data_IF_799803374717
#
_entry.id   IF_799803374717
#
_cell.length_a   1.000
_cell.length_b   1.000
_cell.length_c   1.000
_cell.angle_alpha   90.00
_cell.angle_beta   90.00
_cell.angle_gamma   90.00
#
_symmetry.space_group_name_H-M   'P 1'
#
loop_
_entity.id
_entity.type
_entity.pdbx_description
1 polymer ?
#
# COMPACT_ATOMS: atom_id res chain seq x y z
N UNK A 1 -40.00 2.84 -51.54
CA UNK A 1 -40.49 2.56 -49.98
C UNK A 1 -39.79 1.74 -49.09
N UNK A 2 -38.91 2.49 -48.02
CA UNK A 2 -38.23 1.55 -47.41
C UNK A 2 -38.89 0.99 -46.53
N UNK A 3 -39.11 -0.25 -46.40
CA UNK A 3 -40.03 -1.13 -45.69
C UNK A 3 -39.58 -0.73 -44.40
N UNK A 4 -40.56 -0.30 -43.66
CA UNK A 4 -40.68 -0.19 -41.90
C UNK A 4 -40.14 -1.14 -41.60
N UNK A 5 -39.98 -2.69 -41.64
CA UNK A 5 -39.79 -3.69 -41.10
C UNK A 5 -37.84 -3.71 -41.15
N UNK A 6 -37.34 -3.34 -42.73
CA UNK A 6 -35.70 -3.29 -43.08
C UNK A 6 -35.44 -2.20 -42.14
N UNK A 7 -36.30 -0.99 -41.96
CA UNK A 7 -35.56 0.21 -41.07
C UNK A 7 -35.61 -0.14 -39.50
N UNK A 8 -36.97 -1.27 -38.60
CA UNK A 8 -36.44 -1.20 -37.55
C UNK A 8 -35.08 -2.38 -37.48
N UNK A 9 -34.91 -3.27 -38.40
CA UNK A 9 -33.77 -4.21 -38.21
C UNK A 9 -32.42 -3.55 -38.24
N UNK A 10 -32.82 -2.48 -39.23
CA UNK A 10 -31.64 -1.44 -38.94
C UNK A 10 -31.09 -0.73 -37.58
N UNK A 11 -32.18 -0.35 -37.12
CA UNK A 11 -32.23 0.92 -35.81
C UNK A 11 -31.60 -0.89 -34.73
N UNK A 12 -32.82 -1.68 -34.73
CA UNK A 12 -31.64 -2.79 -33.66
C UNK A 12 -30.75 -3.39 -34.13
N UNK A 13 -29.78 -3.76 -35.31
CA UNK A 13 -28.53 -3.39 -35.32
C UNK A 13 -27.80 -2.01 -34.95
N UNK A 14 -28.30 -1.02 -34.76
CA UNK A 14 -27.61 0.04 -34.74
C UNK A 14 -27.02 -0.08 -33.11
N UNK A 15 -28.21 -0.29 -32.27
CA UNK A 15 -28.62 -0.31 -30.77
C UNK A 15 -27.71 -1.72 -30.49
N UNK A 16 -27.37 -2.79 -31.01
CA UNK A 16 -26.41 -3.45 -30.45
C UNK A 16 -25.11 -3.25 -30.41
N UNK A 17 -24.73 -2.73 -31.92
CA UNK A 17 -23.83 -1.84 -32.06
C UNK A 17 -23.03 -0.94 -30.80
N UNK A 18 -23.91 0.00 -30.45
CA UNK A 18 -23.44 0.81 -29.36
C UNK A 18 -23.10 0.08 -28.02
N UNK A 19 -24.33 -1.13 -27.74
CA UNK A 19 -24.00 -1.67 -27.08
C UNK A 19 -22.46 -2.38 -26.75
N UNK A 20 -22.18 -3.23 -28.19
CA UNK A 20 -21.12 -3.96 -27.89
C UNK A 20 -19.82 -2.60 -27.64
N UNK A 21 -20.08 -1.63 -28.19
CA UNK A 21 -19.05 -0.67 -28.10
C UNK A 21 -18.80 -0.11 -26.40
N UNK A 22 -20.42 -0.21 -25.92
CA UNK A 22 -20.08 0.02 -24.50
C UNK A 22 -19.50 -1.13 -23.91
N UNK A 23 -19.50 -2.53 -23.80
CA UNK A 23 -18.78 -3.28 -23.41
C UNK A 23 -17.46 -3.28 -23.74
N UNK A 24 -17.13 -3.27 -25.14
CA UNK A 24 -15.48 -3.22 -25.13
C UNK A 24 -15.07 -2.49 -24.38
N UNK A 25 -15.78 -0.76 -24.21
CA UNK A 25 -15.02 -0.03 -23.61
C UNK A 25 -15.09 -0.33 -22.03
N UNK A 26 -15.67 -0.93 -21.30
CA UNK A 26 -15.79 -1.34 -20.03
C UNK A 26 -14.71 -2.58 -19.68
N UNK A 27 -14.63 -3.44 -20.88
CA UNK A 27 -13.53 -4.32 -20.38
C UNK A 27 -12.24 -3.82 -20.56
N UNK A 28 -12.17 -2.78 -21.87
CA UNK A 28 -10.82 -2.36 -21.40
C UNK A 28 -10.36 -1.53 -20.15
N UNK A 29 -11.05 -0.70 -19.65
CA UNK A 29 -11.13 -0.27 -18.08
C UNK A 29 -11.04 -1.10 -17.19
N UNK A 30 -11.86 -2.71 -17.59
CA UNK A 30 -11.18 -3.31 -16.34
C UNK A 30 -9.86 -4.00 -16.31
N UNK A 31 -9.51 -4.16 -18.03
CA UNK A 31 -8.01 -4.66 -18.32
C UNK A 31 -6.94 -3.75 -17.41
N UNK A 32 -7.38 -2.21 -18.16
CA UNK A 32 -6.68 -1.34 -17.45
C UNK A 32 -6.23 -1.43 -16.04
N UNK A 33 -7.22 -1.58 -15.22
CA UNK A 33 -7.33 -1.50 -13.75
C UNK A 33 -6.11 -2.65 -12.87
N UNK A 34 -6.54 -4.01 -13.93
CA UNK A 34 -5.88 -5.24 -13.80
C UNK A 34 -3.83 -4.94 -13.83
N UNK A 35 -3.50 -3.93 -14.34
CA UNK A 35 -2.02 -3.35 -14.75
C UNK A 35 -1.69 -2.62 -13.68
N UNK A 36 -2.55 -2.32 -12.71
CA UNK A 36 -2.55 -0.74 -11.91
C UNK A 36 -1.65 -1.33 -10.27
N UNK A 37 -0.48 -1.39 -10.14
CA UNK A 37 -0.04 -2.05 -8.91
C UNK A 37 -0.27 -0.86 -7.86
N UNK A 38 -0.74 -1.13 -6.19
CA UNK A 38 -1.09 -0.16 -5.61
C UNK A 38 -0.21 -0.56 -4.22
N UNK A 39 0.78 0.15 -3.92
CA UNK A 39 1.95 -0.59 -2.68
C UNK A 39 0.95 0.19 -1.43
N UNK A 40 0.94 -0.72 -0.33
CA UNK A 40 0.52 -0.10 1.09
C UNK A 40 1.06 -1.41 2.41
N UNK A 41 1.62 -0.37 3.25
CA UNK A 41 1.48 -1.16 4.84
C UNK A 41 0.52 -1.57 5.49
N UNK A 42 0.89 -3.26 5.94
CA UNK A 42 -0.44 -3.38 6.96
C UNK A 42 -0.18 -2.87 8.62
N UNK A 43 -1.84 -2.14 8.79
CA UNK A 43 -0.89 -1.98 10.28
C UNK A 43 -0.31 -3.24 11.22
N UNK A 44 -0.08 -2.32 12.56
CA UNK A 44 1.30 -3.21 13.21
C UNK A 44 0.73 -2.58 14.32
N UNK A 45 0.52 -3.88 15.58
CA UNK A 45 0.70 -3.47 17.33
C UNK A 45 1.93 -3.50 17.61
N UNK A 46 2.29 -2.85 18.16
CA UNK A 46 3.52 -2.43 18.94
C UNK A 46 3.24 -2.76 20.68
N UNK A 47 4.19 -4.00 21.19
CA UNK A 47 3.87 -4.38 22.39
C UNK A 47 5.25 -3.55 23.02
N UNK A 48 4.82 -2.61 24.14
CA UNK A 48 5.83 -2.22 24.84
C UNK A 48 6.09 -3.15 26.08
N UNK A 49 6.91 -3.64 25.82
CA UNK A 49 7.36 -4.24 26.99
C UNK A 49 9.13 -4.35 27.70
N UNK A 50 10.33 -5.07 27.63
CA UNK A 50 11.41 -4.94 27.97
C UNK A 50 12.13 -4.17 26.62
N UNK A 51 11.50 -4.34 25.49
CA UNK A 51 12.06 -4.18 24.46
C UNK A 51 10.55 -4.08 23.51
N UNK A 52 10.32 -2.95 22.23
CA UNK A 52 9.85 -3.01 21.54
C UNK A 52 9.25 -4.26 20.88
N UNK A 53 8.22 -4.93 20.88
CA UNK A 53 7.99 -5.72 19.66
C UNK A 53 7.15 -5.52 18.34
N UNK A 54 7.24 -5.51 17.32
CA UNK A 54 6.22 -5.22 16.61
C UNK A 54 5.44 -6.57 16.27
N UNK A 55 4.03 -6.33 16.28
CA UNK A 55 3.01 -7.26 15.56
C UNK A 55 2.36 -7.30 14.56
N UNK A 56 3.00 -8.01 13.53
CA UNK A 56 2.01 -7.57 12.43
C UNK A 56 0.73 -9.05 12.19
N UNK A 57 -0.66 -8.04 12.41
CA UNK A 57 -1.64 -8.71 12.45
C UNK A 57 -2.04 -10.06 12.27
N UNK A 58 -1.47 -10.16 10.94
CA UNK A 58 -1.59 -10.99 9.92
C UNK A 58 -0.83 -12.25 9.32
N UNK A 59 0.17 -12.70 10.60
CA UNK A 59 1.19 -13.92 10.57
C UNK A 59 1.27 -14.09 12.06
N UNK A 60 1.49 -15.74 12.09
CA UNK A 60 1.66 -16.56 13.03
C UNK A 60 3.14 -16.50 13.02
N UNK A 61 3.75 -16.34 13.98
CA UNK A 61 5.34 -17.03 14.50
C UNK A 61 6.48 -16.79 13.66
N UNK A 62 7.16 -15.68 13.35
CA UNK A 62 8.60 -15.53 13.52
C UNK A 62 9.12 -14.36 14.36
N UNK A 63 10.47 -14.76 15.40
CA UNK A 63 10.90 -13.59 15.62
C UNK A 63 11.33 -12.80 14.44
N UNK A 64 11.57 -13.06 13.46
CA UNK A 64 11.36 -11.91 12.27
C UNK A 64 10.66 -11.11 12.03
N UNK A 65 9.38 -11.68 11.78
CA UNK A 65 8.11 -10.95 11.90
C UNK A 65 8.05 -9.48 12.96
N UNK A 66 8.93 -9.73 13.93
CA UNK A 66 8.79 -8.74 14.96
C UNK A 66 9.11 -7.72 14.97
N UNK A 67 9.95 -7.44 13.81
CA UNK A 67 11.28 -5.95 13.30
C UNK A 67 11.01 -5.80 11.64
N UNK A 68 9.91 -6.52 11.18
CA UNK A 68 9.86 -6.09 9.67
C UNK A 68 8.54 -5.45 9.20
N UNK A 69 7.93 -4.51 8.48
CA UNK A 69 6.84 -4.01 7.86
C UNK A 69 6.62 -4.79 6.77
N UNK A 70 5.15 -5.17 7.04
CA UNK A 70 4.31 -6.08 5.50
C UNK A 70 4.29 -5.13 4.31
N UNK A 71 5.02 -4.61 3.30
CA UNK A 71 4.77 -4.00 2.34
C UNK A 71 4.20 -5.06 1.14
N UNK A 72 2.47 -4.78 1.28
CA UNK A 72 2.06 -5.44 0.37
C UNK A 72 1.67 -4.89 -0.79
N UNK A 73 1.28 -5.57 -2.09
CA UNK A 73 1.15 -5.09 -3.08
C UNK A 73 -0.28 -5.21 -3.58
N UNK A 74 -1.55 -4.22 -3.19
CA UNK A 74 -2.84 -4.63 -3.13
C UNK A 74 -3.67 -4.13 -4.54
N UNK A 75 -2.69 -3.73 -5.73
CA UNK A 75 -3.31 -3.44 -7.00
C UNK A 75 -3.48 -4.79 -7.93
N UNK A 76 -3.60 -4.65 -9.03
CA UNK A 76 -4.03 -5.51 -9.95
C UNK A 76 -2.60 -6.33 -10.54
N UNK A 77 -1.71 -4.98 -10.95
CA UNK A 77 -0.46 -4.99 -10.99
C UNK A 77 0.76 -5.29 -10.85
N UNK A 78 1.46 -5.94 -11.35
CA UNK A 78 3.25 -5.75 -10.87
C UNK A 78 3.87 -4.33 -10.70
N UNK A 79 4.35 -4.38 -9.61
CA UNK A 79 5.14 -2.83 -8.47
C UNK A 79 6.64 -3.55 -9.44
N UNK A 80 7.67 -2.76 -9.71
CA UNK A 80 8.86 -3.03 -10.32
C UNK A 80 9.79 -1.68 -10.13
N UNK A 81 10.80 -1.69 -9.90
CA UNK A 81 12.28 -0.71 -9.54
C UNK A 81 11.40 -0.42 -7.97
N UNK A 82 11.30 -0.65 -6.97
CA UNK A 82 10.57 -0.25 -6.07
C UNK A 82 11.80 0.36 -5.17
N UNK A 83 11.21 1.47 -4.80
CA UNK A 83 12.62 2.57 -3.74
C UNK A 83 11.82 2.77 -2.88
N UNK A 84 12.51 1.97 -1.84
CA UNK A 84 11.98 3.22 -0.53
C UNK A 84 12.83 3.68 0.63
N UNK A 85 12.09 4.85 0.95
CA UNK A 85 13.33 5.57 1.82
C UNK A 85 12.55 6.06 2.97
N UNK A 86 12.45 5.93 3.74
CA UNK A 86 12.14 6.15 5.76
C UNK A 86 12.53 7.35 5.75
N UNK A 87 12.02 8.38 6.03
CA UNK A 87 13.24 10.04 6.63
C UNK A 87 12.27 9.89 7.83
N UNK A 88 13.28 10.69 8.84
CA UNK A 88 12.16 11.14 9.82
C UNK A 88 12.65 13.22 9.37
N UNK A 89 12.09 13.96 10.22
CA UNK A 89 11.82 15.25 10.10
C UNK A 89 12.15 16.08 8.58
N UNK A 90 11.96 15.04 7.96
CA UNK A 90 11.83 15.49 6.20
C UNK A 90 13.09 15.38 5.53
N UNK A 91 14.27 14.94 6.29
CA UNK A 91 15.51 15.30 6.08
C UNK A 91 16.64 14.06 6.39
N UNK A 92 16.28 14.00 7.11
CA UNK A 92 17.03 12.56 7.82
C UNK A 92 16.54 11.08 7.25
N UNK A 93 18.05 10.94 6.41
CA UNK A 93 17.19 9.20 5.71
C UNK A 93 17.62 7.93 6.92
N UNK A 94 16.91 7.52 7.21
CA UNK A 94 16.54 6.38 8.39
C UNK A 94 17.32 5.44 8.01
N UNK A 95 16.28 4.64 6.73
CA UNK A 95 16.65 3.81 5.92
C UNK A 95 16.61 3.46 4.40
N UNK A 96 16.85 3.44 3.68
CA UNK A 96 16.78 3.47 2.12
C UNK A 96 16.73 1.46 1.52
N UNK A 97 15.88 1.13 0.80
CA UNK A 97 15.86 -0.14 0.39
C UNK A 97 15.24 -0.21 -1.00
N UNK A 98 15.90 -0.88 -1.67
CA UNK A 98 15.42 -1.44 -3.34
C UNK A 98 14.89 -2.48 -3.31
N UNK A 99 13.54 -3.27 -3.74
CA UNK A 99 13.22 -4.18 -4.35
C UNK A 99 13.06 -4.34 -5.79
N UNK A 100 13.23 -5.24 -6.48
CA UNK A 100 12.99 -5.13 -8.13
C UNK A 100 11.60 -5.17 -8.68
N UNK A 101 11.34 -5.95 -7.71
CA UNK A 101 9.72 -6.72 -8.24
C UNK A 101 8.79 -7.10 -6.90
N UNK A 102 7.50 -6.22 -7.07
CA UNK A 102 6.03 -7.23 -6.09
C UNK A 102 4.91 -7.55 -6.93
N UNK A 103 4.86 -8.17 -7.44
CA UNK A 103 3.71 -8.88 -7.75
C UNK A 103 2.02 -8.37 -7.14
N UNK A 104 1.49 -8.55 -7.88
CA UNK A 104 0.11 -8.34 -7.48
C UNK A 104 -0.47 -9.31 -6.37
N UNK A 105 -0.83 -8.91 -5.22
CA UNK A 105 -1.56 -9.77 -3.69
C UNK A 105 -0.50 -10.43 -3.43
N UNK A 106 0.94 -10.13 -3.60
CA UNK A 106 2.12 -10.31 -2.59
C UNK A 106 2.74 -8.88 -1.74
N UNK A 107 3.68 -9.99 -1.02
CA UNK A 107 3.57 -8.72 -0.09
C UNK A 107 5.43 -9.10 0.35
N UNK A 108 6.26 -8.11 0.51
CA UNK A 108 7.42 -8.49 1.13
C UNK A 108 7.90 -7.93 2.67
N UNK A 109 8.05 -8.75 3.57
CA UNK A 109 8.71 -8.29 4.52
C UNK A 109 9.86 -7.39 5.04
N UNK A 110 9.92 -6.15 4.63
CA UNK A 110 11.08 -5.38 4.86
C UNK A 110 11.40 -5.28 6.11
N UNK A 111 12.45 -5.73 6.28
CA UNK A 111 13.29 -5.97 7.68
C UNK A 111 13.51 -3.94 8.71
N UNK A 112 13.13 -3.68 9.53
CA UNK A 112 13.35 -2.32 9.59
C UNK A 112 14.61 -2.46 10.51
N UNK A 113 15.44 -1.08 10.18
CA UNK A 113 16.92 -1.23 10.23
C UNK A 113 16.86 -0.47 11.85
N UNK A 114 17.95 -0.28 12.31
CA UNK A 114 18.33 -0.11 14.21
C UNK A 114 17.83 1.28 14.31
N UNK A 115 18.66 2.42 13.67
CA UNK A 115 18.43 3.71 13.75
C UNK A 115 16.75 4.05 13.56
N UNK A 116 15.60 3.52 12.62
CA UNK A 116 14.46 3.43 12.32
C UNK A 116 13.36 3.01 13.95
N UNK A 117 14.42 2.05 14.10
CA UNK A 117 13.83 1.41 15.48
C UNK A 117 13.99 1.49 16.92
N UNK A 118 15.15 2.69 17.00
CA UNK A 118 15.40 3.45 18.03
C UNK A 118 14.30 4.86 18.00
N UNK A 119 14.29 5.16 16.92
CA UNK A 119 13.35 6.23 16.84
C UNK A 119 11.99 6.07 17.06
N UNK A 120 11.40 4.83 17.13
CA UNK A 120 10.14 4.18 17.27
C UNK A 120 10.06 4.02 18.79
N UNK A 121 10.87 3.90 19.46
CA UNK A 121 11.45 3.80 20.84
C UNK A 121 11.68 4.69 21.84
N UNK A 122 12.01 6.08 21.52
CA UNK A 122 11.98 7.22 21.27
C UNK A 122 10.89 7.73 21.27
N UNK A 123 10.32 7.76 20.27
CA UNK A 123 8.85 8.26 20.03
C UNK A 123 7.77 8.13 20.87
N UNK A 124 7.69 6.95 21.35
CA UNK A 124 6.68 5.92 22.46
C UNK A 124 7.22 6.27 23.73
N UNK A 125 8.18 6.42 24.24
CA UNK A 125 8.97 7.15 25.47
C UNK A 125 8.48 8.65 25.78
N UNK A 126 8.34 9.28 24.49
CA UNK A 126 7.88 10.60 24.87
C UNK A 126 6.41 11.22 24.25
N UNK A 127 5.43 10.45 24.72
CA UNK A 127 4.09 10.70 24.54
C UNK A 127 3.63 10.39 23.40
N UNK A 128 4.37 9.95 22.32
CA UNK A 128 3.39 8.64 21.28
C UNK A 128 2.09 9.21 20.81
N UNK A 129 1.90 10.39 20.42
CA UNK A 129 0.81 11.08 19.56
C UNK A 129 1.51 10.93 17.36
N UNK A 130 2.22 11.83 17.29
CA UNK A 130 2.76 12.06 16.04
C UNK A 130 3.96 11.65 15.61
N UNK A 131 4.90 10.47 15.02
CA UNK A 131 6.05 10.57 14.75
C UNK A 131 6.46 11.60 13.73
N UNK A 132 7.51 12.34 13.52
CA UNK A 132 7.89 12.72 12.18
C UNK A 132 8.38 11.91 11.42
N UNK A 133 8.33 10.62 11.11
CA UNK A 133 8.59 9.55 10.40
C UNK A 133 7.63 9.65 8.93
N UNK A 134 8.41 9.80 8.13
CA UNK A 134 7.80 9.49 6.63
C UNK A 134 8.43 8.46 5.78
N UNK A 135 7.64 7.72 5.05
CA UNK A 135 8.09 6.72 3.90
C UNK A 135 7.67 7.26 2.50
N UNK A 136 8.49 7.14 1.98
CA UNK A 136 8.77 7.55 0.58
C UNK A 136 8.76 6.14 -0.11
N UNK A 137 7.51 6.30 -1.05
CA UNK A 137 7.61 4.67 -1.83
C UNK A 137 7.75 5.17 -3.19
N UNK A 138 9.18 4.99 -4.37
CA UNK A 138 8.75 5.30 -5.64
C UNK A 138 8.89 3.89 -6.35
N UNK A 139 8.22 3.94 -7.56
CA UNK A 139 8.24 2.54 -8.32
C UNK A 139 7.25 2.66 -9.50
N UNK A 140 7.48 1.63 -10.52
CA UNK A 140 6.73 1.78 -11.91
C UNK A 140 5.86 0.69 -12.09
N UNK A 141 5.00 0.58 -12.66
CA UNK A 141 4.15 -0.43 -13.07
C UNK A 141 4.74 -1.25 -13.77
N UNK A 142 4.62 -2.30 -14.04
CA UNK A 142 4.67 -3.61 -15.08
C UNK A 142 4.97 -2.93 -16.68
N UNK A 143 3.62 -2.34 -17.04
CA UNK A 143 3.51 -1.76 -18.41
C UNK A 143 3.64 -0.35 -18.32
N UNK A 144 3.44 0.43 -17.23
CA UNK A 144 3.67 1.96 -17.71
C UNK A 144 5.20 2.20 -16.95
N UNK A 145 5.67 3.42 -18.05
CA UNK A 145 6.70 3.98 -17.63
C UNK A 145 6.95 5.59 -16.83
N UNK A 146 6.00 5.18 -16.22
CA UNK A 146 5.04 6.71 -15.66
C UNK A 146 5.86 5.68 -14.08
N UNK A 147 6.22 6.19 -13.43
CA UNK A 147 7.04 6.75 -11.94
C UNK A 147 5.69 6.87 -11.50
N UNK A 148 5.41 6.12 -10.69
CA UNK A 148 4.49 6.31 -9.26
C UNK A 148 5.56 6.80 -7.72
N UNK A 149 4.36 7.61 -7.42
CA UNK A 149 5.24 7.77 -5.69
C UNK A 149 4.20 8.05 -5.06
N UNK A 150 4.41 7.11 -3.58
CA UNK A 150 3.37 7.43 -2.68
C UNK A 150 4.04 7.67 -1.14
N UNK A 151 3.46 8.75 -0.27
CA UNK A 151 3.90 9.17 1.08
C UNK A 151 3.36 8.73 1.63
N UNK A 152 3.78 7.78 2.61
CA UNK A 152 3.37 7.28 4.18
C UNK A 152 3.77 8.29 5.29
N UNK A 153 2.99 8.94 5.72
CA UNK A 153 3.10 9.25 7.17
C UNK A 153 3.10 7.90 8.31
N UNK A 154 3.95 8.11 9.45
CA UNK A 154 3.64 6.82 9.92
C UNK A 154 3.30 7.70 11.34
N UNK A 155 2.31 7.04 12.12
CA UNK A 155 1.54 7.53 13.13
C UNK A 155 1.44 6.51 13.92
N UNK A 156 1.73 6.92 15.54
CA UNK A 156 1.93 5.61 16.57
C UNK A 156 0.56 6.38 17.74
N UNK A 157 -0.37 5.28 17.70
CA UNK A 157 -1.38 5.44 19.01
C UNK A 157 -1.45 5.07 20.03
N UNK A 158 -1.63 5.30 21.19
CA UNK A 158 -1.64 3.71 22.40
C UNK A 158 -3.14 3.28 22.25
N UNK A 159 -3.39 2.58 22.60
CA UNK A 159 -4.90 1.81 22.61
C UNK A 159 -5.29 0.64 24.20
N UNK A 160 -6.35 0.83 24.38
CA UNK A 160 -6.50 0.39 26.18
C UNK A 160 -7.25 -1.25 25.47
N UNK A 161 -6.52 -2.23 26.43
CA UNK A 161 -6.93 -3.73 26.38
C UNK A 161 -6.77 -3.84 27.47
N UNK A 162 -7.82 -5.07 27.43
CA UNK A 162 -8.06 -6.08 28.84
C UNK A 162 -6.61 -6.75 29.57
N UNK A 163 -6.00 -6.78 29.15
CA UNK A 163 -4.43 -7.05 29.55
C UNK A 163 -3.97 -6.29 30.51
N UNK A 164 -3.73 -4.90 30.73
CA UNK A 164 -3.19 -4.21 31.21
C UNK A 164 -1.70 -3.94 30.86
N UNK A 165 -1.68 -3.80 29.44
CA UNK A 165 -0.10 -4.07 28.49
C UNK A 165 -0.05 -2.51 27.92
N UNK A 166 1.02 -1.95 27.66
CA UNK A 166 1.22 -1.06 27.40
C UNK A 166 1.36 -1.39 25.66
N UNK A 167 0.45 -0.89 25.28
CA UNK A 167 -0.21 -1.40 23.40
C UNK A 167 -0.02 -0.29 22.52
N UNK A 168 0.51 0.03 21.28
CA UNK A 168 0.36 0.96 20.43
C UNK A 168 0.15 0.80 19.16
N UNK A 169 -0.37 1.11 18.36
CA UNK A 169 -1.14 0.68 17.42
C UNK A 169 -0.16 1.39 16.22
N UNK A 170 0.67 1.16 15.28
CA UNK A 170 1.14 1.87 14.13
C UNK A 170 0.53 1.64 12.89
N UNK A 171 0.47 3.05 12.72
CA UNK A 171 -0.36 3.46 10.92
C UNK A 171 0.33 3.79 10.28
N UNK A 172 -0.49 3.94 8.71
CA UNK A 172 0.74 4.66 7.89
C UNK A 172 -0.63 5.06 7.07
N UNK A 173 -0.38 6.69 7.20
CA UNK A 173 -1.37 7.32 6.16
C UNK A 173 -0.92 7.81 5.13
N UNK A 174 -1.50 7.54 4.12
CA UNK A 174 -0.80 8.88 3.09
C UNK A 174 -1.40 10.18 2.90
N UNK A 175 0.01 11.04 2.84
CA UNK A 175 -0.12 12.65 2.69
C UNK A 175 -0.62 13.00 1.38
N UNK A 176 -1.17 12.11 0.72
CA UNK A 176 -1.24 13.26 -0.61
C UNK A 176 -2.81 11.94 -0.87
N UNK A 177 -3.74 12.58 0.03
CA UNK A 177 -5.30 12.15 -1.06
C UNK A 177 -5.75 13.49 -2.00
#
# INVERSE_FOLDING_TARGET
MLNILQAIGSIGTFIMAILYFISVMIQIRQIKISFIPFLAFDQIIIEKSKRLKLKNLTETDSDYVNTAFKLQNLGGGTAKNIDITVYLNENEVLQEKHINVLPSNKFYLMPINKKAFEEFEDTIENNGYTTNMYINIRYYSQISKKQNSITYRVNIEEFVNLDDKDLYEMTFETTNS
#
